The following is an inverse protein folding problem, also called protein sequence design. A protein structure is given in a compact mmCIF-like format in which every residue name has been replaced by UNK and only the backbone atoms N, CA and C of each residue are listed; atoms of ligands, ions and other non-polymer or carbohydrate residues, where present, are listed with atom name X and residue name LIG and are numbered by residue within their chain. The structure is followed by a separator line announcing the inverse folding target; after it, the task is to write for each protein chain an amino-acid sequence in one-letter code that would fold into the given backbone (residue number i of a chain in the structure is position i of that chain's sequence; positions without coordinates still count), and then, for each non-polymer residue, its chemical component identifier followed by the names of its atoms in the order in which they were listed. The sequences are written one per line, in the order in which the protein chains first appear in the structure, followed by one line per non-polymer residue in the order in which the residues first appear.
data_IF_685665654634
#
_entry.id   IF_685665654634
#
_cell.length_a   1.000
_cell.length_b   1.000
_cell.length_c   1.000
_cell.angle_alpha   90.00
_cell.angle_beta   90.00
_cell.angle_gamma   90.00
#
_symmetry.space_group_name_H-M   'P 1'
#
loop_
_entity.id
_entity.type
_entity.pdbx_description
1 polymer ?
#
# COMPACT_ATOMS: atom_id res chain seq x y z
N UNK A 1 21.59 34.77 -5.30
CA UNK A 1 21.14 33.62 -6.39
C UNK A 1 20.21 34.21 -7.15
N UNK A 2 20.16 34.38 -8.07
CA UNK A 2 19.40 35.39 -9.20
C UNK A 2 18.38 34.83 -9.90
N UNK A 3 17.29 34.59 -10.21
CA UNK A 3 16.22 34.23 -10.96
C UNK A 3 16.40 33.57 -11.88
N UNK A 4 17.85 33.83 -12.44
CA UNK A 4 17.81 33.05 -13.96
C UNK A 4 18.51 31.35 -13.40
N UNK A 5 18.77 31.10 -12.06
CA UNK A 5 19.42 30.13 -12.09
C UNK A 5 18.29 29.04 -11.17
N UNK A 6 17.14 29.41 -11.45
CA UNK A 6 15.77 28.69 -10.92
C UNK A 6 14.95 27.85 -11.93
N UNK A 7 15.12 29.15 -12.90
CA UNK A 7 14.60 28.56 -14.71
C UNK A 7 15.42 27.39 -15.87
N UNK A 8 16.96 27.85 -14.95
CA UNK A 8 18.03 26.90 -16.06
C UNK A 8 17.43 25.29 -15.60
N UNK A 9 16.63 24.87 -14.50
CA UNK A 9 16.51 23.58 -13.86
C UNK A 9 14.76 23.21 -13.91
N UNK A 10 14.27 23.91 -14.86
CA UNK A 10 12.64 22.91 -14.94
C UNK A 10 13.04 23.11 -16.52
N UNK A 11 12.14 21.63 -16.19
CA UNK A 11 11.79 20.64 -17.63
C UNK A 11 10.24 20.56 -17.64
N UNK A 12 9.81 20.99 -18.52
CA UNK A 12 8.79 20.94 -18.82
C UNK A 12 8.32 19.46 -19.55
N UNK A 13 7.17 18.58 -19.01
CA UNK A 13 6.89 17.49 -20.08
C UNK A 13 5.38 18.16 -20.68
N UNK A 14 5.27 17.95 -21.89
CA UNK A 14 3.87 18.05 -22.70
C UNK A 14 3.93 16.52 -22.73
N UNK A 15 2.07 16.45 -22.49
CA UNK A 15 1.33 15.40 -22.92
C UNK A 15 0.19 15.75 -24.07
N UNK A 16 0.22 14.48 -24.83
CA UNK A 16 -0.83 14.86 -25.55
C UNK A 16 -1.73 13.74 -25.20
N UNK A 17 -3.16 13.47 -26.34
CA UNK A 17 -3.98 12.43 -25.46
C UNK A 17 -4.95 12.87 -26.27
N UNK A 18 -6.10 11.98 -27.11
CA UNK A 18 -7.42 12.16 -27.89
C UNK A 18 -8.48 12.39 -26.97
N UNK A 19 -8.36 12.45 -25.83
CA UNK A 19 -9.38 13.25 -24.83
C UNK A 19 -9.29 13.74 -23.68
N UNK A 20 -9.64 15.05 -22.91
CA UNK A 20 -8.87 15.56 -21.97
C UNK A 20 -9.15 14.36 -20.59
N UNK A 21 -9.89 13.06 -20.54
CA UNK A 21 -9.69 12.22 -19.52
C UNK A 21 -8.38 11.65 -19.41
N UNK A 22 -8.04 11.40 -20.90
CA UNK A 22 -7.13 10.36 -21.14
C UNK A 22 -5.67 11.36 -20.62
N UNK A 23 -5.94 12.83 -20.56
CA UNK A 23 -4.82 13.56 -20.26
C UNK A 23 -4.83 13.87 -18.83
N UNK A 24 -5.60 14.02 -18.51
CA UNK A 24 -5.80 14.21 -16.92
C UNK A 24 -5.31 12.74 -15.88
N UNK A 25 -5.51 11.86 -16.66
CA UNK A 25 -5.19 10.37 -16.60
C UNK A 25 -3.47 10.15 -16.46
N UNK A 26 -2.98 10.70 -17.56
CA UNK A 26 -1.55 10.44 -17.67
C UNK A 26 -0.88 11.61 -17.09
N UNK A 27 -1.70 12.51 -16.62
CA UNK A 27 -0.50 13.51 -15.88
C UNK A 27 -0.72 13.23 -14.17
N UNK A 28 -2.02 12.71 -13.70
CA UNK A 28 -1.89 11.95 -12.59
C UNK A 28 -0.78 10.94 -12.44
N UNK A 29 -0.47 9.99 -13.53
CA UNK A 29 -0.18 8.77 -13.47
C UNK A 29 1.69 9.43 -13.16
N UNK A 30 2.18 10.62 -14.30
CA UNK A 30 2.90 11.17 -14.42
C UNK A 30 3.53 11.82 -12.61
N UNK A 31 2.27 12.20 -12.23
CA UNK A 31 2.82 12.90 -10.76
C UNK A 31 3.16 11.87 -10.12
N UNK A 32 2.50 10.88 -9.85
CA UNK A 32 2.71 9.72 -9.21
C UNK A 32 4.11 8.96 -9.09
N UNK A 33 4.45 8.66 -10.21
CA UNK A 33 5.87 8.02 -11.13
C UNK A 33 6.44 9.34 -10.42
N UNK A 34 6.85 10.76 -10.64
CA UNK A 34 7.56 11.42 -10.03
C UNK A 34 7.81 11.43 -8.24
N UNK A 35 6.62 11.07 -7.77
CA UNK A 35 6.85 11.12 -6.63
C UNK A 35 7.32 9.57 -6.05
N UNK A 36 6.95 8.63 -6.88
CA UNK A 36 8.03 7.76 -6.22
C UNK A 36 9.63 7.91 -6.66
N UNK A 37 10.08 8.22 -7.61
CA UNK A 37 11.14 8.91 -7.82
C UNK A 37 11.81 9.40 -6.87
N UNK A 38 11.37 10.61 -6.57
CA UNK A 38 11.57 11.28 -5.32
C UNK A 38 11.64 10.72 -4.06
N UNK A 39 11.01 9.66 -3.53
CA UNK A 39 11.46 9.15 -2.45
C UNK A 39 12.34 7.84 -2.76
N UNK A 40 12.95 7.61 -4.22
CA UNK A 40 13.73 6.49 -4.35
C UNK A 40 15.32 7.51 -4.45
N UNK A 41 15.35 8.59 -4.51
CA UNK A 41 16.23 9.49 -4.71
C UNK A 41 16.89 9.91 -2.96
N UNK A 42 15.83 10.11 -2.17
CA UNK A 42 15.97 10.24 -0.81
C UNK A 42 16.15 8.88 0.19
N UNK A 43 15.72 7.82 -0.20
CA UNK A 43 16.18 5.92 0.17
C UNK A 43 15.79 5.65 -1.11
N UNK A 44 17.14 4.59 -1.42
CA UNK A 44 17.17 3.77 -2.42
C UNK A 44 16.56 2.76 -1.84
N UNK A 45 16.20 2.24 -0.77
CA UNK A 45 16.10 0.52 -0.96
C UNK A 45 14.34 0.86 -0.95
N UNK A 46 14.10 -0.53 -1.77
CA UNK A 46 12.49 -0.90 -2.92
C UNK A 46 12.32 -2.62 -1.75
N UNK A 47 11.26 -2.40 -1.78
CA UNK A 47 10.87 -4.14 -1.59
C UNK A 47 9.60 -4.30 -2.70
N UNK A 48 9.27 -5.43 -2.53
CA UNK A 48 8.48 -6.08 -3.51
C UNK A 48 7.20 -5.34 -3.44
N UNK A 49 6.27 -4.84 -4.95
CA UNK A 49 5.22 -5.31 -4.86
C UNK A 49 3.83 -5.98 -4.98
N UNK A 50 2.64 -5.19 -5.10
CA UNK A 50 1.29 -6.69 -5.44
C UNK A 50 1.45 -7.31 -3.86
N UNK A 51 1.41 -6.10 -2.84
CA UNK A 51 0.91 -7.30 -1.62
C UNK A 51 2.20 -7.88 -1.00
N UNK A 52 3.20 -8.55 -1.71
CA UNK A 52 4.35 -9.45 -1.55
C UNK A 52 4.82 -8.49 0.20
N UNK A 53 4.95 -7.16 0.26
CA UNK A 53 5.72 -6.94 1.79
C UNK A 53 4.90 -6.97 3.03
N UNK A 54 3.26 -7.07 2.18
CA UNK A 54 2.48 -6.82 3.18
C UNK A 54 2.48 -8.25 3.61
N UNK A 55 2.37 -9.38 2.78
CA UNK A 55 2.09 -11.11 3.69
C UNK A 55 3.67 -11.38 3.34
N UNK A 56 4.64 -10.78 3.53
CA UNK A 56 5.74 -11.75 4.30
C UNK A 56 5.55 -10.52 5.76
N UNK A 57 5.16 -9.22 5.90
CA UNK A 57 5.00 -9.07 7.28
C UNK A 57 3.94 -9.54 8.11
N UNK A 58 2.99 -9.97 7.20
CA UNK A 58 1.91 -11.30 8.15
C UNK A 58 2.36 -11.93 8.87
N UNK A 59 2.99 -12.85 7.97
CA UNK A 59 3.66 -13.93 8.14
C UNK A 59 3.94 -13.83 9.68
N UNK A 60 5.33 -12.79 9.53
CA UNK A 60 6.28 -12.81 10.51
C UNK A 60 5.35 -12.00 11.86
N UNK A 61 4.20 -11.22 11.76
CA UNK A 61 3.28 -10.30 12.84
C UNK A 61 3.00 -11.85 13.26
N UNK A 62 2.27 -12.78 12.38
CA UNK A 62 1.56 -14.20 13.00
C UNK A 62 2.47 -15.11 14.11
N UNK A 63 4.16 -15.09 13.24
CA UNK A 63 4.53 -15.86 13.94
C UNK A 63 5.17 -15.38 15.73
N UNK A 64 5.12 -14.15 15.58
CA UNK A 64 5.74 -13.08 16.63
C UNK A 64 4.37 -13.32 17.78
N UNK A 65 3.10 -13.41 17.21
CA UNK A 65 2.38 -13.15 18.02
C UNK A 65 2.07 -14.26 18.56
N UNK A 66 2.74 -15.63 18.49
CA UNK A 66 2.62 -16.72 19.17
C UNK A 66 3.64 -17.14 20.34
N UNK A 67 4.28 -16.06 20.33
CA UNK A 67 5.59 -15.85 21.66
C UNK A 67 5.10 -15.31 22.85
N UNK A 68 3.75 -14.66 22.25
CA UNK A 68 2.81 -13.43 23.58
C UNK A 68 2.34 -14.15 24.34
N UNK A 69 2.64 -14.84 25.41
CA UNK A 69 1.88 -15.26 26.08
C UNK A 69 0.67 -14.03 27.07
N UNK A 70 0.30 -13.36 26.86
CA UNK A 70 -0.42 -12.47 27.15
C UNK A 70 -1.99 -12.10 26.56
N UNK A 71 -2.64 -11.26 26.60
CA UNK A 71 -4.13 -10.92 26.00
C UNK A 71 -3.88 -10.41 24.71
N UNK A 72 -2.43 -9.52 24.75
CA UNK A 72 -1.96 -8.55 22.96
C UNK A 72 -1.88 -9.91 22.36
N UNK A 73 -1.88 -10.77 22.36
CA UNK A 73 -1.55 -11.95 21.50
C UNK A 73 -2.96 -12.08 20.29
N UNK A 74 -4.16 -11.62 20.90
CA UNK A 74 -5.14 -11.22 20.10
C UNK A 74 -5.18 -10.49 19.37
N UNK A 75 -4.56 -8.95 19.75
CA UNK A 75 -4.27 -7.84 18.91
C UNK A 75 -3.31 -7.73 18.00
N UNK A 76 -2.36 -8.73 18.21
CA UNK A 76 -0.80 -8.56 17.48
C UNK A 76 -1.89 -9.80 16.37
N UNK A 77 -2.31 -11.12 16.69
CA UNK A 77 -3.38 -11.99 15.36
C UNK A 77 -3.72 -10.98 14.58
N UNK A 78 -4.76 -10.22 15.18
CA UNK A 78 -6.24 -8.98 14.07
C UNK A 78 -5.29 -8.19 13.35
N UNK A 79 -4.04 -7.69 14.17
CA UNK A 79 -3.11 -6.83 12.87
C UNK A 79 -2.37 -7.75 11.82
N UNK A 80 -1.71 -9.41 12.32
CA UNK A 80 -1.80 -9.60 10.70
C UNK A 80 -2.76 -10.25 10.01
N UNK A 81 -3.77 -10.19 10.31
CA UNK A 81 -4.94 -10.23 9.37
C UNK A 81 -5.53 -9.22 8.44
N UNK A 82 -5.60 -7.86 9.40
CA UNK A 82 -5.30 -6.52 8.82
C UNK A 82 -4.36 -6.52 7.27
N UNK A 83 -3.14 -6.66 7.83
CA UNK A 83 -2.31 -6.75 6.39
C UNK A 83 -2.35 -7.92 5.14
N UNK A 84 -3.21 -8.66 5.55
CA UNK A 84 -3.57 -9.63 4.41
C UNK A 84 -4.85 -8.66 3.87
N UNK A 85 -5.43 -8.03 4.13
CA UNK A 85 -6.73 -7.59 2.77
C UNK A 85 -6.09 -6.65 2.23
N UNK A 86 -5.00 -6.34 2.47
CA UNK A 86 -4.29 -5.42 1.16
C UNK A 86 -4.42 -6.49 -0.23
N UNK A 87 -3.56 -7.68 -0.02
CA UNK A 87 -3.57 -8.63 -1.14
C UNK A 87 -4.61 -9.31 -1.36
N UNK A 88 -5.51 -9.40 -0.76
CA UNK A 88 -7.13 -9.81 -1.01
C UNK A 88 -7.52 -8.57 -1.69
N UNK A 89 -7.81 -7.65 -1.49
CA UNK A 89 -8.54 -6.66 -2.22
C UNK A 89 -7.78 -6.55 -3.50
N UNK A 90 -6.50 -6.61 -3.77
CA UNK A 90 -5.66 -6.50 -4.69
C UNK A 90 -6.50 -7.33 -5.53
N UNK A 91 -6.25 -8.72 -5.20
CA UNK A 91 -7.01 -10.47 -5.67
C UNK A 91 -8.27 -9.97 -6.10
N UNK A 92 -9.25 -9.52 -5.49
CA UNK A 92 -11.02 -8.98 -5.84
C UNK A 92 -10.66 -7.88 -6.68
N UNK A 93 -10.15 -7.15 -7.20
CA UNK A 93 -10.24 -5.82 -7.40
C UNK A 93 -9.41 -6.28 -9.14
N UNK A 94 -8.86 -7.25 -9.42
CA UNK A 94 -8.09 -7.99 -10.87
C UNK A 94 -8.74 -9.11 -11.08
N UNK A 95 -9.75 -9.62 -10.30
CA UNK A 95 -11.28 -10.61 -10.84
C UNK A 95 -10.19 -11.86 -10.61
N UNK A 96 -9.64 -11.85 -9.76
CA UNK A 96 -8.79 -13.36 -9.02
C UNK A 96 -9.81 -13.82 -7.95
N UNK A 97 -9.83 -15.15 -7.75
CA UNK A 97 -10.50 -15.55 -6.75
C UNK A 97 -9.60 -15.37 -5.23
N UNK A 98 -9.81 -14.10 -4.67
CA UNK A 98 -9.37 -13.56 -3.44
C UNK A 98 -8.34 -14.35 -2.19
N UNK A 99 -9.14 -15.32 -1.85
CA UNK A 99 -8.66 -16.43 -0.68
C UNK A 99 -7.78 -17.44 -1.22
N UNK A 100 -8.28 -18.15 -2.70
CA UNK A 100 -7.00 -18.50 -3.28
C UNK A 100 -6.23 -18.24 -3.81
N UNK A 101 -5.88 -16.66 -3.86
CA UNK A 101 -4.47 -16.36 -4.44
C UNK A 101 -3.66 -15.72 -3.44
N UNK A 102 -4.06 -15.40 -2.10
CA UNK A 102 -3.38 -15.25 -1.06
C UNK A 102 -3.04 -16.63 -0.88
N UNK A 103 -3.98 -17.40 -0.14
CA UNK A 103 -2.82 -18.60 -0.01
C UNK A 103 -1.97 -19.00 -0.33
N UNK A 104 -2.28 -19.51 -2.18
CA UNK A 104 -0.97 -19.50 -2.92
C UNK A 104 0.03 -18.83 -2.47
N UNK A 105 -0.15 -17.15 -2.91
CA UNK A 105 1.69 -16.59 -2.26
C UNK A 105 1.69 -16.95 -1.11
N UNK A 106 0.75 -17.04 0.09
CA UNK A 106 1.40 -17.38 1.28
C UNK A 106 2.11 -18.30 1.48
N UNK A 107 1.72 -19.75 0.91
CA UNK A 107 2.41 -21.00 0.41
C UNK A 107 3.85 -20.96 -0.09
N UNK A 108 3.93 -20.03 -1.38
CA UNK A 108 4.92 -19.97 -1.66
C UNK A 108 6.02 -19.32 -1.22
N UNK A 109 5.34 -18.03 -0.42
CA UNK A 109 6.83 -17.35 0.31
C UNK A 109 7.20 -18.01 1.45
N UNK A 110 6.01 -18.66 2.15
CA UNK A 110 6.73 -19.93 3.83
C UNK A 110 7.66 -20.71 3.21
N UNK A 111 6.95 -22.07 1.72
CA UNK A 111 7.96 -23.04 1.66
C UNK A 111 9.00 -22.34 0.84
N UNK A 112 9.14 -21.08 0.16
CA UNK A 112 10.84 -20.71 -0.50
C UNK A 112 11.52 -19.82 0.22
N UNK A 113 10.94 -19.70 1.56
CA UNK A 113 11.60 -18.39 2.51
C UNK A 113 11.92 -17.16 1.27
N UNK A 114 11.20 -17.04 0.56
CA UNK A 114 11.79 -15.92 -0.36
C UNK A 114 10.42 -14.54 -0.40
N UNK A 115 10.24 -12.75 -0.13
CA UNK A 115 9.24 -12.55 -0.21
C UNK A 115 8.84 -12.28 -1.44
N UNK A 116 9.45 -12.41 -2.48
CA UNK A 116 8.90 -12.05 -3.74
C UNK A 116 7.84 -12.23 -4.72
N UNK A 117 7.04 -13.17 -3.99
CA UNK A 117 6.01 -13.91 -4.38
C UNK A 117 4.70 -12.42 -3.96
N UNK A 118 3.98 -12.28 -4.88
CA UNK A 118 2.95 -11.32 -4.63
C UNK A 118 1.66 -11.68 -5.87
N UNK A 119 0.40 -10.54 -5.62
CA UNK A 119 -0.67 -10.73 -6.43
C UNK A 119 0.04 -10.20 -7.78
N UNK A 120 -0.66 -10.89 -9.06
CA UNK A 120 -0.54 -10.34 -10.19
C UNK A 120 -1.69 -9.43 -10.87
N UNK A 121 -1.64 -8.55 -10.67
CA UNK A 121 -3.10 -7.63 -10.96
C UNK A 121 -2.92 -7.71 -12.49
N UNK A 122 -2.11 -8.10 -13.21
CA UNK A 122 -2.11 -7.79 -14.72
C UNK A 122 -2.52 -9.16 -15.60
N UNK A 123 -2.94 -10.26 -14.73
CA UNK A 123 -3.05 -11.33 -15.37
C UNK A 123 -1.94 -12.15 -16.46
N UNK A 124 -0.49 -11.85 -16.00
CA UNK A 124 0.20 -12.53 -16.70
C UNK A 124 0.71 -14.13 -16.19
N UNK A 125 0.11 -14.54 -15.58
CA UNK A 125 -0.29 -15.68 -14.57
C UNK A 125 1.70 -15.91 -14.17
N UNK A 126 2.09 -14.69 -13.44
CA UNK A 126 3.14 -15.08 -12.73
C UNK A 126 3.41 -14.41 -11.39
N UNK A 127 3.31 -14.81 -10.12
CA UNK A 127 3.15 -14.07 -9.36
C UNK A 127 4.57 -13.77 -8.57
N UNK A 128 5.53 -13.89 -9.24
CA UNK A 128 7.11 -13.58 -9.23
C UNK A 128 7.17 -11.61 -9.10
N UNK A 129 7.03 -10.82 -8.06
CA UNK A 129 6.92 -9.74 -8.02
C UNK A 129 8.35 -8.88 -9.09
N UNK A 130 9.55 -9.82 -8.84
CA UNK A 130 10.95 -9.70 -8.94
C UNK A 130 11.05 -9.77 -10.59
N UNK A 131 10.67 -10.78 -11.77
CA UNK A 131 10.61 -11.04 -12.70
C UNK A 131 9.40 -10.01 -13.46
N UNK A 132 8.11 -9.79 -12.45
CA UNK A 132 7.11 -8.69 -12.83
C UNK A 132 7.93 -7.38 -13.35
N UNK A 133 8.74 -7.24 -12.53
CA UNK A 133 9.54 -5.12 -12.02
C UNK A 133 8.28 -4.51 -11.00
N UNK A 134 7.79 -5.27 -10.32
CA UNK A 134 6.46 -4.46 -9.44
C UNK A 134 7.33 -4.06 -8.15
N UNK A 135 7.90 -2.87 -7.84
CA UNK A 135 9.03 -2.54 -7.28
C UNK A 135 8.00 -1.60 -6.06
N UNK A 136 7.61 -1.29 -4.73
CA UNK A 136 7.62 0.09 -3.71
C UNK A 136 8.89 0.40 -3.39
N UNK A 137 8.81 1.67 -2.86
CA UNK A 137 9.81 2.42 -1.82
C UNK A 137 9.42 1.97 -0.28
N UNK A 138 10.74 1.31 0.50
CA UNK A 138 10.75 0.84 1.65
C UNK A 138 10.02 2.10 2.31
N UNK A 139 10.04 3.51 1.95
CA UNK A 139 10.03 4.36 3.06
C UNK A 139 8.08 4.55 2.68
N UNK A 140 7.50 4.28 1.77
CA UNK A 140 6.59 4.79 1.36
C UNK A 140 5.73 3.58 2.23
N UNK A 141 6.39 2.51 2.27
CA UNK A 141 5.37 1.11 3.00
C UNK A 141 5.69 1.74 4.44
N UNK A 142 6.51 1.89 4.78
CA UNK A 142 6.72 1.77 6.24
C UNK A 142 5.90 3.03 6.95
N UNK A 143 6.35 4.19 6.12
CA UNK A 143 5.20 5.45 6.55
C UNK A 143 3.71 4.70 6.35
N UNK A 144 3.46 4.27 5.32
CA UNK A 144 1.69 3.82 5.22
C UNK A 144 1.24 2.94 6.65
N UNK A 145 2.14 1.85 7.54
CA UNK A 145 1.92 1.28 8.25
C UNK A 145 1.76 1.92 9.65
N UNK A 146 2.36 2.63 9.81
CA UNK A 146 3.34 4.30 10.80
C UNK A 146 1.38 4.70 10.88
N UNK A 147 1.28 5.37 9.76
CA UNK A 147 0.15 6.14 9.95
C UNK A 147 -1.43 5.50 10.01
N UNK A 148 -1.58 4.36 9.21
CA UNK A 148 -2.64 3.70 9.62
C UNK A 148 -2.70 3.22 11.43
N UNK A 149 -1.34 2.49 11.65
CA UNK A 149 -1.47 2.41 12.89
C UNK A 149 -1.83 3.55 14.00
N UNK A 150 -0.94 4.97 13.66
CA UNK A 150 -1.47 6.28 14.39
C UNK A 150 -2.83 6.38 14.21
N UNK A 151 -3.70 6.45 12.85
CA UNK A 151 -4.99 6.27 13.08
C UNK A 151 -6.05 5.58 13.91
N UNK A 152 -5.82 4.54 13.33
CA UNK A 152 -6.35 3.28 14.27
C UNK A 152 -6.17 3.56 16.15
N UNK A 153 -5.28 3.75 16.45
CA UNK A 153 -5.17 4.22 17.89
C UNK A 153 -5.94 5.61 18.33
N UNK A 154 -6.25 6.44 17.32
CA UNK A 154 -7.14 7.81 17.21
C UNK A 154 -8.31 6.90 17.45
N UNK A 155 -8.86 6.54 16.59
CA UNK A 155 -10.13 6.03 16.64
C UNK A 155 -10.69 5.49 17.70
N UNK A 156 -9.54 4.53 17.91
CA UNK A 156 -10.07 3.50 19.39
C UNK A 156 -9.61 4.75 20.80
N UNK A 157 -9.71 5.73 20.29
CA UNK A 157 -9.60 6.69 21.80
C UNK A 157 -11.25 7.58 21.89
N UNK A 158 -11.92 7.55 20.75
CA UNK A 158 -12.99 7.92 20.64
C UNK A 158 -14.07 7.08 21.72
N UNK A 159 -14.54 8.10 23.32
CA UNK A 159 -15.28 6.84 24.15
C UNK A 159 -16.80 7.98 23.86
N UNK A 160 -16.70 8.96 23.07
CA UNK A 160 -18.45 9.68 22.67
C UNK A 160 -18.29 10.39 21.36
N UNK A 161 -19.79 10.30 20.99
CA UNK A 161 -20.20 11.19 19.56
C UNK A 161 -20.86 11.65 19.90
N UNK A 162 -21.11 12.95 20.09
CA UNK A 162 -22.26 13.89 20.14
C UNK A 162 -22.25 14.59 18.64
N UNK A 163 -23.63 13.84 18.55
CA UNK A 163 -24.58 14.66 17.37
C UNK A 163 -25.07 15.90 17.37
N UNK A 164 -24.85 17.56 17.00
CA UNK A 164 -25.89 18.06 17.15
C UNK A 164 -27.39 18.41 16.40
N UNK A 165 -27.93 17.68 16.77
CA UNK A 165 -29.50 17.98 16.51
C UNK A 165 -29.93 19.22 16.05
N UNK A 166 -30.41 19.74 14.81
CA UNK A 166 -30.34 20.92 14.16
C UNK A 166 -31.74 21.42 14.50
N UNK A 167 -32.07 22.46 15.97
CA UNK A 167 -32.81 22.67 15.84
C UNK A 167 -33.89 23.01 15.18
N UNK A 168 -34.79 22.54 14.38
CA UNK A 168 -35.22 22.48 13.57
C UNK A 168 -36.13 23.98 14.24
N UNK A 169 -36.27 24.95 13.58
CA UNK A 169 -36.82 26.10 14.03
C UNK A 169 -38.36 26.15 13.74
N UNK A 170 -38.73 25.37 14.63
CA UNK A 170 -40.30 25.73 14.76
C UNK A 170 -40.82 27.53 14.50
N UNK A 171 -40.90 27.72 13.50
CA UNK A 171 -41.75 29.20 13.09
C UNK A 171 -42.81 28.72 12.05
#
# INVERSE_FOLDING_TARGET
RGLGDVYKRQVTAFLRGSNKMVIDEAKRALHDAMCVVRSLVRDNRVVYGGGAAEVCASIAVAQSADEIASMEQYATRAFSAALDVIPLALAENSGLAPIESLAMVKSKQVTESDARYGIDCMGRGNNNMKECHVFDPLVSKRQQLLLATQLVRAVLKIDDVIEQHALEAEM
#
